data_IF_194686978334
#
_entry.id   IF_194686978334
#
_cell.length_a   1.000
_cell.length_b   1.000
_cell.length_c   1.000
_cell.angle_alpha   90.00
_cell.angle_beta   90.00
_cell.angle_gamma   90.00
#
_symmetry.space_group_name_H-M   'P 1'
#
loop_
_entity.id
_entity.type
_entity.pdbx_description
1 polymer ?
#
# COMPACT_ATOMS: atom_id res chain seq x y z
N UNK A 1 51.56 -1.77 -10.53
CA UNK A 1 51.75 -1.40 -9.63
C UNK A 1 50.51 -0.18 -9.44
N UNK A 2 49.37 -0.11 -8.89
CA UNK A 2 48.82 -0.37 -7.46
C UNK A 2 49.13 1.02 -6.98
N UNK A 3 48.12 0.94 -6.05
CA UNK A 3 47.74 2.49 -5.23
C UNK A 3 46.78 3.62 -6.08
N UNK A 4 45.82 3.66 -5.70
CA UNK A 4 44.83 3.40 -5.03
C UNK A 4 45.00 4.19 -3.54
N UNK A 5 43.74 5.19 -3.04
CA UNK A 5 43.78 5.50 -2.05
C UNK A 5 42.80 7.01 -2.03
N UNK A 6 41.52 7.41 -1.59
CA UNK A 6 41.17 7.22 -0.07
C UNK A 6 39.35 7.24 -0.73
N UNK A 7 39.04 6.40 -0.14
CA UNK A 7 37.81 6.37 1.22
C UNK A 7 36.30 7.29 1.08
N UNK A 8 35.41 6.75 1.55
CA UNK A 8 34.18 6.63 1.63
C UNK A 8 32.91 7.42 1.75
N UNK A 9 32.42 6.73 0.45
CA UNK A 9 31.04 7.45 0.04
C UNK A 9 29.71 6.68 0.91
N UNK A 10 29.32 6.53 2.05
CA UNK A 10 28.42 6.21 2.51
C UNK A 10 27.46 5.94 1.27
N UNK A 11 26.42 4.90 1.20
CA UNK A 11 25.78 3.99 0.54
C UNK A 11 24.82 5.00 0.69
N UNK A 12 24.07 5.90 0.40
CA UNK A 12 23.11 6.93 0.34
C UNK A 12 21.69 6.52 -0.20
N UNK A 13 20.89 6.06 0.31
CA UNK A 13 19.20 6.19 -0.23
C UNK A 13 19.02 4.88 -1.28
N UNK A 14 18.19 4.32 -0.85
CA UNK A 14 16.94 3.66 -1.28
C UNK A 14 15.70 4.57 -1.94
N UNK A 15 16.68 5.44 -3.10
CA UNK A 15 16.08 6.63 -3.57
C UNK A 15 16.47 7.00 -5.41
N UNK A 16 16.05 5.86 -5.60
CA UNK A 16 16.22 5.69 -6.99
C UNK A 16 15.73 4.66 -7.76
N UNK A 17 14.26 4.54 -7.47
CA UNK A 17 13.20 3.09 -8.47
C UNK A 17 12.07 4.39 -8.61
N UNK A 18 11.92 4.84 -8.85
CA UNK A 18 10.78 5.93 -9.56
C UNK A 18 11.42 7.04 -10.64
N UNK A 19 12.25 6.70 -11.58
CA UNK A 19 12.19 7.40 -12.90
C UNK A 19 12.66 6.26 -14.09
N UNK A 20 11.85 6.37 -14.59
CA UNK A 20 12.06 5.79 -16.21
C UNK A 20 11.62 4.51 -16.56
N UNK A 21 10.29 3.93 -16.74
CA UNK A 21 10.12 2.81 -17.71
C UNK A 21 8.25 3.41 -18.01
N UNK A 22 8.65 4.05 -19.11
CA UNK A 22 6.71 4.38 -19.33
C UNK A 22 6.76 3.25 -20.09
N UNK A 23 5.79 2.74 -19.27
CA UNK A 23 4.50 1.32 -20.10
C UNK A 23 3.92 2.24 -20.69
N UNK A 24 4.11 2.05 -22.02
CA UNK A 24 3.28 2.47 -23.31
C UNK A 24 2.83 1.29 -23.12
N UNK A 25 2.18 0.87 -22.75
CA UNK A 25 0.55 0.31 -23.25
C UNK A 25 -0.33 1.06 -23.11
N UNK A 26 -1.55 0.97 -23.80
CA UNK A 26 -2.40 1.31 -24.62
C UNK A 26 -3.69 0.79 -23.72
N UNK A 27 -3.41 1.32 -22.58
CA UNK A 27 -4.78 0.57 -21.77
C UNK A 27 -5.35 1.78 -21.72
N UNK A 28 -6.91 1.33 -22.14
CA UNK A 28 -8.09 2.07 -22.06
C UNK A 28 -8.78 3.19 -21.18
N UNK A 29 -7.93 3.93 -21.26
CA UNK A 29 -7.67 5.25 -20.44
C UNK A 29 -8.73 6.03 -19.77
N UNK A 30 -9.45 5.09 -18.67
CA UNK A 30 -10.69 5.23 -17.93
C UNK A 30 -10.90 4.99 -16.26
N UNK A 31 -9.18 3.99 -16.20
CA UNK A 31 -9.71 3.41 -14.80
C UNK A 31 -8.36 3.89 -14.42
N UNK A 32 -7.92 4.51 -13.75
CA UNK A 32 -6.80 4.70 -12.63
C UNK A 32 -6.53 3.86 -11.47
N UNK A 33 -5.42 3.27 -11.26
CA UNK A 33 -4.72 2.40 -10.47
C UNK A 33 -3.84 3.01 -9.76
N UNK A 34 -4.33 2.92 -8.37
CA UNK A 34 -3.89 3.99 -7.21
C UNK A 34 -2.82 3.03 -6.39
N UNK A 35 -1.91 3.64 -5.83
CA UNK A 35 -1.04 2.65 -4.93
C UNK A 35 -1.10 3.70 -3.48
N UNK A 36 -1.94 3.13 -2.44
CA UNK A 36 -1.69 3.98 -1.22
C UNK A 36 -0.73 3.13 -0.11
N UNK A 37 0.10 3.88 0.36
CA UNK A 37 0.94 3.73 1.38
C UNK A 37 0.75 4.21 3.13
N UNK A 38 0.66 2.79 3.79
CA UNK A 38 0.00 3.35 5.26
C UNK A 38 1.20 3.06 6.14
N UNK A 39 1.83 3.77 7.28
CA UNK A 39 2.99 3.20 8.51
C UNK A 39 2.47 3.23 9.85
N UNK A 40 2.68 1.65 9.83
CA UNK A 40 2.35 1.94 12.00
C UNK A 40 2.82 3.10 12.65
N UNK A 41 1.60 3.94 12.82
CA UNK A 41 1.97 5.21 13.48
C UNK A 41 1.67 6.44 12.88
N UNK A 42 1.45 6.21 11.29
CA UNK A 42 0.66 7.68 11.13
C UNK A 42 -0.60 7.74 11.50
N UNK A 43 -0.72 8.95 11.41
CA UNK A 43 -2.80 9.47 11.79
C UNK A 43 -3.39 9.11 11.22
N UNK A 44 -5.07 8.69 11.35
CA UNK A 44 -6.33 8.34 10.73
C UNK A 44 -6.46 8.90 9.63
N UNK A 45 -6.63 7.95 8.81
CA UNK A 45 -6.26 8.09 7.08
C UNK A 45 -7.84 7.57 6.80
N UNK A 46 -8.19 8.50 5.74
CA UNK A 46 -9.63 8.13 5.00
C UNK A 46 -8.96 8.04 3.14
N UNK A 47 -9.51 6.67 3.02
CA UNK A 47 -9.51 6.84 1.31
C UNK A 47 -10.54 6.43 0.68
N UNK A 48 -11.44 7.59 -0.30
CA UNK A 48 -12.15 7.50 -0.86
C UNK A 48 -11.71 7.69 -2.76
N UNK A 49 -12.07 5.76 -2.63
CA UNK A 49 -11.70 6.21 -4.50
C UNK A 49 -12.60 5.13 -5.05
N UNK A 50 -12.94 5.20 -5.89
CA UNK A 50 -14.02 4.49 -6.64
C UNK A 50 -13.78 3.91 -8.02
N UNK A 51 -12.56 4.29 -8.75
CA UNK A 51 -12.26 4.31 -10.08
C UNK A 51 -10.80 3.31 -10.09
N UNK A 52 -10.57 1.85 -10.12
CA UNK A 52 -9.49 1.29 -10.16
C UNK A 52 -9.93 0.08 -10.24
N UNK A 53 -8.38 -0.64 -9.98
CA UNK A 53 -7.78 -1.73 -9.10
C UNK A 53 -6.46 -1.27 -8.54
N UNK A 54 -7.09 -0.73 -7.05
CA UNK A 54 -6.08 0.03 -6.15
C UNK A 54 -5.89 -1.13 -5.08
N UNK A 55 -4.21 -0.79 -4.79
CA UNK A 55 -3.34 -1.22 -3.64
C UNK A 55 -3.27 -0.39 -2.36
N UNK A 56 -3.49 -1.08 -1.39
CA UNK A 56 -3.18 -0.70 0.36
C UNK A 56 -2.32 -1.13 0.66
N UNK A 57 -0.51 -1.08 0.76
CA UNK A 57 0.62 -1.16 1.33
C UNK A 57 0.38 -0.95 2.77
N UNK A 58 0.44 -1.88 3.56
CA UNK A 58 0.48 -2.34 5.01
C UNK A 58 1.67 -2.75 5.96
N UNK A 59 2.87 -1.60 5.35
CA UNK A 59 3.85 -2.09 5.77
C UNK A 59 4.56 -2.41 7.02
N UNK A 60 5.20 -4.03 7.37
CA UNK A 60 5.41 -3.98 8.49
C UNK A 60 4.13 -4.86 9.77
N UNK A 61 3.42 -4.49 8.93
CA UNK A 61 1.88 -5.67 9.87
C UNK A 61 1.74 -6.92 8.65
N UNK A 62 1.69 -7.90 9.81
CA UNK A 62 1.29 -9.43 8.93
C UNK A 62 -0.50 -9.45 9.13
N UNK A 63 -0.66 -9.91 8.12
CA UNK A 63 -2.03 -10.14 8.21
C UNK A 63 -3.09 -10.53 9.28
N UNK A 64 -2.43 -11.26 9.63
CA UNK A 64 -3.20 -11.26 11.17
C UNK A 64 -3.01 -10.51 12.11
N UNK A 65 -2.51 -9.64 12.30
CA UNK A 65 -2.78 -8.30 13.09
C UNK A 65 -3.78 -7.35 12.13
N UNK A 66 -4.16 -7.34 11.11
CA UNK A 66 -5.22 -6.45 10.71
C UNK A 66 -7.13 -7.26 10.29
N UNK A 67 -7.52 -6.94 10.63
CA UNK A 67 -9.05 -6.88 10.57
C UNK A 67 -9.80 -5.60 10.08
N UNK A 68 -10.53 -6.20 8.72
CA UNK A 68 -11.38 -5.19 7.95
C UNK A 68 -12.67 -5.44 8.23
N UNK A 69 -13.54 -4.47 8.51
CA UNK A 69 -14.79 -4.30 8.87
C UNK A 69 -15.36 -3.66 7.87
N UNK A 70 -16.39 -3.97 7.09
CA UNK A 70 -17.29 -3.24 6.39
C UNK A 70 -18.90 -2.18 7.29
N UNK A 71 -18.67 -1.39 6.90
CA UNK A 71 -19.74 -0.65 7.61
C UNK A 71 -20.81 -0.49 6.47
N UNK A 72 -22.28 -0.86 6.77
CA UNK A 72 -22.94 -0.81 5.69
C UNK A 72 -23.95 0.35 5.31
N UNK A 73 -23.30 1.47 6.21
CA UNK A 73 -23.95 2.85 6.08
C UNK A 73 -23.51 3.39 4.70
N UNK A 74 -21.82 3.44 4.69
CA UNK A 74 -22.00 4.18 3.70
C UNK A 74 -20.37 3.41 2.43
N UNK A 75 -20.55 1.92 2.69
CA UNK A 75 -19.87 0.39 2.14
C UNK A 75 -18.48 1.34 2.45
N UNK A 76 -17.74 1.98 3.58
CA UNK A 76 -16.23 2.04 4.03
C UNK A 76 -15.90 0.88 4.37
N UNK A 77 -14.74 0.30 3.90
CA UNK A 77 -13.92 -0.70 4.67
C UNK A 77 -12.98 0.09 5.86
N UNK A 78 -13.86 -0.23 7.48
CA UNK A 78 -12.61 0.07 8.29
C UNK A 78 -11.33 -0.92 8.70
N UNK A 79 -10.03 -0.48 8.45
CA UNK A 79 -9.26 -1.48 8.61
C UNK A 79 -8.26 -1.04 10.36
N UNK A 80 -8.64 -2.20 11.03
CA UNK A 80 -8.16 -2.30 12.56
C UNK A 80 -6.60 -2.58 12.62
N UNK A 81 -5.67 -2.66 12.96
CA UNK A 81 -4.71 -2.86 13.46
C UNK A 81 -3.77 -2.97 14.77
N UNK A 82 -4.07 -4.26 15.52
CA UNK A 82 -4.22 -5.07 16.61
C UNK A 82 -5.39 -4.31 17.46
N UNK A 83 -6.61 -4.02 16.87
CA UNK A 83 -7.58 -4.13 17.33
C UNK A 83 -8.07 -2.37 17.35
N UNK A 84 -7.27 -1.91 16.78
CA UNK A 84 -7.27 -0.20 17.31
C UNK A 84 -7.50 0.25 15.29
N UNK A 85 -8.80 1.11 15.10
CA UNK A 85 -9.10 1.85 14.13
C UNK A 85 -8.29 2.82 13.26
N UNK A 86 -7.41 2.29 12.22
CA UNK A 86 -6.28 3.26 11.79
C UNK A 86 -6.33 3.69 10.17
N UNK A 87 -7.22 3.29 9.94
CA UNK A 87 -7.81 3.65 8.13
C UNK A 87 -9.39 3.32 7.67
N UNK A 88 -10.04 3.83 7.04
CA UNK A 88 -11.24 3.81 6.37
C UNK A 88 -10.64 3.74 4.77
N UNK A 89 -11.31 2.96 4.35
CA UNK A 89 -11.36 2.94 3.11
C UNK A 89 -12.17 2.42 1.62
N UNK A 90 -12.38 3.14 0.80
CA UNK A 90 -13.49 2.43 0.10
C UNK A 90 -12.51 2.47 -1.78
N UNK A 91 -13.16 1.40 -2.19
CA UNK A 91 -12.37 1.81 -4.32
C UNK A 91 -11.18 0.75 -3.98
N UNK A 92 -10.42 0.03 -2.61
CA UNK A 92 -9.13 -0.58 -2.66
C UNK A 92 -9.84 -2.00 -3.22
N UNK A 93 -8.92 -2.88 -3.53
CA UNK A 93 -9.73 -4.09 -3.92
C UNK A 93 -8.27 -5.19 -3.10
N UNK A 94 -7.04 -4.64 -2.97
CA UNK A 94 -6.06 -5.71 -2.92
C UNK A 94 -5.29 -4.84 -1.36
N UNK A 95 -4.77 -5.74 -0.66
CA UNK A 95 -3.95 -5.49 0.33
C UNK A 95 -2.64 -6.06 0.68
N UNK A 96 -1.70 -5.12 0.58
CA UNK A 96 -0.03 -5.54 0.93
C UNK A 96 0.34 -5.59 1.98
N UNK A 97 0.52 -6.74 2.76
CA UNK A 97 1.18 -7.11 3.87
C UNK A 97 2.18 -7.70 3.91
N UNK A 98 3.23 -7.68 5.17
CA UNK A 98 4.62 -8.35 5.36
C UNK A 98 3.96 -9.98 4.54
N UNK A 99 3.08 -10.76 5.19
CA UNK A 99 2.85 -12.00 5.01
C UNK A 99 2.25 -12.13 2.94
N UNK A 100 2.44 -11.00 2.57
CA UNK A 100 1.76 -11.14 0.91
C UNK A 100 0.77 -10.34 0.21
N UNK A 101 0.15 -10.33 -0.96
CA UNK A 101 -0.81 -9.66 -0.94
C UNK A 101 -2.63 -10.51 -1.71
N UNK A 102 -3.37 -9.70 -0.76
CA UNK A 102 -3.86 -10.52 -0.51
C UNK A 102 -5.30 -9.54 -1.03
N UNK A 103 -6.68 -10.16 -1.68
CA UNK A 103 -7.50 -9.71 -2.17
C UNK A 103 -8.67 -9.39 -0.85
N UNK A 104 -9.47 -8.10 -0.77
CA UNK A 104 -10.37 -7.87 0.00
C UNK A 104 -11.76 -8.81 -0.25
N UNK A 105 -12.03 -9.19 -1.33
CA UNK A 105 -13.45 -10.11 -1.35
C UNK A 105 -12.54 -11.27 -0.96
N UNK A 106 -11.73 -12.20 -0.62
CA UNK A 106 -11.11 -13.24 -0.05
C UNK A 106 -10.22 -13.25 1.48
N UNK A 107 -10.52 -11.86 1.56
CA UNK A 107 -9.87 -11.71 3.11
C UNK A 107 -10.61 -12.17 4.20
N UNK A 108 -12.36 -12.49 3.94
CA UNK A 108 -12.86 -12.60 5.09
C UNK A 108 -13.28 -10.92 6.02
N UNK A 109 -14.12 -9.91 5.17
CA UNK A 109 -14.10 -9.18 5.47
C UNK A 109 -15.55 -9.28 6.64
N UNK A 110 -15.68 -8.49 7.48
CA UNK A 110 -17.07 -8.71 8.18
C UNK A 110 -18.09 -7.76 8.32
#
# INVERSE_FOLDING_TARGET
MTEQQDQDTAVSGFDDLLEDDQIQGEADSTTKHNFYNYSVGDSYLTIDDQDGTDLLMFKHATSREIVIEKRDEDNFCVIFYKGEPVLEMRGVEYIQTADGVFSLERWGIR
#
